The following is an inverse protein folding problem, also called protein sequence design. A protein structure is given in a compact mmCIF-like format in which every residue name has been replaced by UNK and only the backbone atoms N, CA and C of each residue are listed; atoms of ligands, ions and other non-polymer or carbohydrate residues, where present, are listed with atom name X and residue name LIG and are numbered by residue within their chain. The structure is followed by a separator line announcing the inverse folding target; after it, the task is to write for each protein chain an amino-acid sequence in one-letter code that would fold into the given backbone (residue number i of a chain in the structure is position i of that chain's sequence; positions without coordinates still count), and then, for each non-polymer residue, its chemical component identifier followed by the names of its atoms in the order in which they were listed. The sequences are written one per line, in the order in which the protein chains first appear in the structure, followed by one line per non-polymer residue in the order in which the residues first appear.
data_IF_077461873626
#
_entry.id   IF_077461873626
#
_cell.length_a   1.000
_cell.length_b   1.000
_cell.length_c   1.000
_cell.angle_alpha   90.00
_cell.angle_beta   90.00
_cell.angle_gamma   90.00
#
_symmetry.space_group_name_H-M   'P 1'
#
loop_
_entity.id
_entity.type
_entity.pdbx_description
1 polymer ?
#
# COMPACT_ATOMS: atom_id res chain seq x y z
N UNK A 1 -3.80 6.25 11.99
CA UNK A 1 -5.54 6.77 11.80
C UNK A 1 -5.98 8.09 11.56
N UNK A 2 -5.05 9.08 12.33
CA UNK A 2 -5.39 10.30 12.34
C UNK A 2 -5.20 10.80 10.92
N UNK A 3 -4.38 10.39 10.24
CA UNK A 3 -4.31 10.66 8.98
C UNK A 3 -5.70 10.40 7.87
N UNK A 4 -6.39 9.95 8.18
CA UNK A 4 -7.65 9.14 7.65
C UNK A 4 -8.53 9.85 7.38
N UNK A 5 -9.00 11.00 8.22
CA UNK A 5 -10.00 12.18 7.57
C UNK A 5 -9.07 13.01 6.81
N UNK A 6 -8.08 13.55 6.68
CA UNK A 6 -7.85 13.97 5.66
C UNK A 6 -7.64 13.49 4.44
N UNK A 7 -6.96 12.34 4.68
CA UNK A 7 -6.99 11.53 3.20
C UNK A 7 -8.44 10.95 2.64
N UNK A 8 -9.60 10.86 3.51
CA UNK A 8 -10.97 10.87 2.68
C UNK A 8 -10.71 12.46 2.38
N UNK A 9 -10.46 13.21 2.76
CA UNK A 9 -11.19 14.63 2.10
C UNK A 9 -10.43 14.97 1.37
N UNK A 10 -9.33 14.44 0.72
CA UNK A 10 -8.21 15.02 -0.62
C UNK A 10 -8.87 13.81 -1.60
N UNK A 11 -8.30 12.44 -1.21
CA UNK A 11 -8.65 11.30 -1.83
C UNK A 11 -9.86 11.11 -2.46
N UNK A 12 -11.33 11.52 -1.61
CA UNK A 12 -12.55 11.16 -1.78
C UNK A 12 -12.45 12.14 -3.46
N UNK A 13 -11.95 13.28 -3.33
CA UNK A 13 -12.47 14.15 -4.04
C UNK A 13 -11.77 13.69 -5.49
N UNK A 14 -10.44 13.35 -5.49
CA UNK A 14 -9.78 13.00 -6.97
C UNK A 14 -10.23 11.52 -7.27
N UNK A 15 -10.84 10.77 -6.40
CA UNK A 15 -11.04 9.44 -6.43
C UNK A 15 -12.49 9.62 -7.75
N UNK A 16 -13.26 10.46 -7.66
CA UNK A 16 -14.43 10.98 -8.23
C UNK A 16 -13.97 11.52 -9.84
N UNK A 17 -13.22 12.73 -9.62
CA UNK A 17 -12.37 13.04 -10.54
C UNK A 17 -11.64 12.60 -11.32
N UNK A 18 -11.01 11.49 -11.06
CA UNK A 18 -10.26 10.35 -12.06
C UNK A 18 -11.34 9.49 -12.32
N UNK A 19 -12.43 9.15 -11.72
CA UNK A 19 -13.40 7.86 -12.38
C UNK A 19 -14.35 8.42 -13.08
N UNK A 20 -14.86 9.97 -13.48
CA UNK A 20 -15.49 10.51 -14.39
C UNK A 20 -14.54 10.54 -15.51
N UNK A 21 -13.06 10.55 -15.77
CA UNK A 21 -12.18 10.57 -16.88
C UNK A 21 -12.02 9.05 -16.97
N UNK A 22 -12.91 8.02 -16.41
CA UNK A 22 -11.77 6.26 -16.88
C UNK A 22 -10.37 6.29 -16.36
N UNK A 23 -10.10 7.13 -15.26
CA UNK A 23 -8.86 6.80 -14.61
C UNK A 23 -8.55 6.35 -13.39
N UNK A 24 -7.74 5.32 -13.00
CA UNK A 24 -7.44 4.26 -11.78
C UNK A 24 -6.14 5.49 -11.29
N UNK A 25 -5.98 5.24 -9.83
CA UNK A 25 -5.05 5.76 -9.30
C UNK A 25 -4.50 4.79 -8.16
N UNK A 26 -3.49 4.71 -8.26
CA UNK A 26 -2.49 3.54 -7.77
C UNK A 26 -1.77 4.32 -7.34
N UNK A 27 -1.54 3.89 -5.30
CA UNK A 27 -0.92 4.41 -4.47
C UNK A 27 0.60 3.27 -4.85
N UNK A 28 1.56 3.73 -4.47
CA UNK A 28 2.67 2.91 -4.44
C UNK A 28 3.10 2.42 -2.94
N UNK A 29 2.91 0.62 -2.65
CA UNK A 29 2.88 0.21 -1.47
C UNK A 29 4.54 0.28 -0.28
N UNK A 30 5.16 1.37 -1.10
CA UNK A 30 6.52 1.75 -0.21
C UNK A 30 5.73 2.21 1.08
N UNK A 31 6.88 1.71 1.99
CA UNK A 31 6.93 2.66 3.44
C UNK A 31 7.82 4.10 3.35
N UNK A 32 8.58 3.90 2.54
CA UNK A 32 9.26 5.36 2.60
C UNK A 32 10.42 4.75 3.89
N UNK A 33 10.53 5.52 4.59
CA UNK A 33 10.93 5.96 5.99
C UNK A 33 9.92 5.66 6.99
N UNK A 34 8.44 5.51 6.61
CA UNK A 34 7.52 5.58 7.60
C UNK A 34 7.73 4.43 8.06
N UNK A 35 6.76 4.36 9.28
CA UNK A 35 6.07 3.13 9.92
C UNK A 35 4.95 2.87 10.52
N UNK A 36 4.02 2.08 11.14
CA UNK A 36 3.29 2.06 11.98
C UNK A 36 2.62 3.25 12.68
N UNK A 37 3.87 3.29 13.16
CA UNK A 37 3.72 4.06 14.73
C UNK A 37 3.71 5.97 13.77
N UNK A 38 4.60 5.97 13.03
CA UNK A 38 4.68 7.58 12.61
C UNK A 38 4.97 7.63 10.75
N UNK A 39 4.14 7.84 10.49
CA UNK A 39 3.87 8.06 9.12
C UNK A 39 5.02 8.97 8.64
N UNK A 40 5.10 8.64 6.97
CA UNK A 40 6.10 10.20 7.16
C UNK A 40 5.52 10.65 5.22
N UNK A 41 6.03 10.01 4.36
CA UNK A 41 5.01 10.65 3.02
C UNK A 41 3.77 10.06 2.54
N UNK A 42 3.82 8.78 2.72
CA UNK A 42 2.59 7.57 2.23
C UNK A 42 2.24 6.85 3.26
N UNK A 43 0.73 6.16 3.18
CA UNK A 43 -0.20 5.51 3.96
C UNK A 43 -0.20 4.31 3.20
N UNK A 44 -0.25 3.89 2.14
CA UNK A 44 -0.27 2.71 1.77
C UNK A 44 0.60 1.81 1.83
N UNK A 45 1.36 1.57 3.07
CA UNK A 45 2.79 0.59 3.63
C UNK A 45 2.55 -0.44 3.38
N UNK A 46 1.03 -0.66 4.49
CA UNK A 46 1.01 -2.46 4.76
C UNK A 46 -0.39 -2.61 4.59
N UNK A 47 -0.50 -4.15 4.88
CA UNK A 47 -1.77 -4.56 4.44
C UNK A 47 -2.72 -3.71 5.50
N UNK A 48 -2.71 -3.69 6.83
CA UNK A 48 -3.14 -3.33 7.73
C UNK A 48 -3.90 -1.56 7.39
N UNK A 49 -3.04 -0.86 6.71
CA UNK A 49 -2.91 0.79 6.19
C UNK A 49 -3.86 0.73 5.23
N UNK A 50 -3.83 -0.03 4.33
CA UNK A 50 -4.81 -0.82 3.02
C UNK A 50 -6.04 -1.06 2.94
N UNK A 51 -6.27 -1.77 4.46
CA UNK A 51 -7.56 -1.76 4.86
C UNK A 51 -8.30 -0.84 5.03
N UNK A 52 -7.70 0.58 6.13
CA UNK A 52 -8.14 1.24 6.15
C UNK A 52 -8.65 2.51 4.97
N UNK A 53 -7.61 2.36 4.27
CA UNK A 53 -7.76 3.41 3.09
C UNK A 53 -8.65 3.11 2.25
N UNK A 54 -9.11 1.58 2.03
CA UNK A 54 -9.90 1.66 0.62
C UNK A 54 -11.45 1.19 1.69
N UNK A 55 -11.59 1.53 3.27
CA UNK A 55 -12.77 1.77 3.35
C UNK A 55 -13.01 2.93 3.96
N UNK A 56 -11.94 4.03 3.60
CA UNK A 56 -12.19 5.41 4.08
C UNK A 56 -12.45 6.18 2.60
N UNK A 57 -11.97 5.23 1.80
CA UNK A 57 -12.28 5.89 0.21
C UNK A 57 -12.52 4.70 -0.68
N UNK A 58 -13.76 4.28 -0.93
CA UNK A 58 -14.19 3.00 -1.46
C UNK A 58 -14.11 2.54 -2.84
N UNK A 59 -14.19 3.87 -3.77
CA UNK A 59 -14.28 4.24 -4.74
C UNK A 59 -13.20 2.91 -5.67
N UNK A 60 -14.06 2.57 -6.82
CA UNK A 60 -13.36 1.15 -7.53
C UNK A 60 -11.89 1.21 -7.95
N UNK A 61 -11.46 3.06 -8.74
CA UNK A 61 -10.68 3.37 -9.53
C UNK A 61 -9.68 3.91 -8.09
N UNK A 62 -9.71 3.16 -6.85
CA UNK A 62 -8.52 3.91 -6.21
C UNK A 62 -7.90 1.96 -5.82
N UNK A 63 -6.27 2.24 -6.04
CA UNK A 63 -6.25 0.89 -5.57
C UNK A 63 -4.31 0.90 -5.46
N UNK A 64 -3.71 -0.05 -5.58
CA UNK A 64 -2.14 0.18 -5.24
C UNK A 64 -1.71 0.08 -6.53
N UNK A 65 -0.11 0.13 -6.80
CA UNK A 65 1.12 -0.05 -7.22
C UNK A 65 1.79 -0.78 -6.30
N UNK A 66 1.59 -2.05 -6.90
CA UNK A 66 1.86 -3.43 -5.79
C UNK A 66 3.62 -3.40 -6.00
N UNK A 67 4.64 -3.73 -4.90
CA UNK A 67 5.84 -3.74 -5.09
C UNK A 67 5.78 -4.92 -4.10
N UNK A 68 6.68 -6.47 -4.12
CA UNK A 68 6.45 -7.11 -3.28
C UNK A 68 7.52 -7.41 -1.93
N UNK A 69 8.76 -6.23 -2.61
CA UNK A 69 10.07 -6.37 -1.87
C UNK A 69 9.88 -5.19 -1.09
N UNK A 70 8.65 -4.23 -0.78
CA UNK A 70 8.61 -3.02 0.41
C UNK A 70 7.55 -3.92 1.32
N UNK A 71 7.02 -5.10 0.86
CA UNK A 71 6.07 -5.73 2.41
C UNK A 71 7.35 -6.76 2.91
N UNK A 72 8.32 -7.17 2.11
CA UNK A 72 9.57 -7.92 2.97
C UNK A 72 10.35 -7.25 3.41
N UNK A 73 10.20 -5.88 3.56
CA UNK A 73 11.19 -4.97 4.26
C UNK A 73 10.23 -5.47 5.86
N UNK A 74 9.23 -5.50 6.09
CA UNK A 74 8.26 -5.85 7.03
C UNK A 74 7.96 -7.49 7.11
N UNK A 75 8.94 -8.06 6.55
CA UNK A 75 8.86 -9.73 6.98
C UNK A 75 7.17 -9.97 6.59
N UNK A 76 6.76 -9.37 5.66
CA UNK A 76 5.22 -9.77 5.69
C UNK A 76 5.70 -10.69 3.91
N UNK A 77 4.70 -11.85 4.04
CA UNK A 77 5.23 -12.75 2.67
C UNK A 77 3.63 -11.52 1.83
N UNK A 78 4.23 -11.32 1.04
CA UNK A 78 3.73 -10.66 -0.40
C UNK A 78 2.44 -11.44 -1.12
N UNK A 79 2.62 -12.96 -1.16
CA UNK A 79 1.90 -13.73 -1.62
C UNK A 79 0.59 -13.94 -1.15
N UNK A 80 0.14 -13.62 -0.10
CA UNK A 80 -1.25 -13.78 0.73
C UNK A 80 -1.90 -12.67 -0.33
N UNK A 81 -1.38 -11.05 -0.37
CA UNK A 81 -1.78 -10.26 -0.40
C UNK A 81 -2.61 -10.18 -1.90
N UNK A 82 -1.76 -10.47 -3.25
CA UNK A 82 -2.79 -10.93 -4.12
C UNK A 82 -3.92 -11.55 -4.32
N UNK A 83 -3.61 -12.53 -3.05
CA UNK A 83 -5.57 -13.04 -3.10
C UNK A 83 -6.49 -12.42 -2.52
N UNK A 84 -6.35 -11.37 -2.09
CA UNK A 84 -7.31 -10.65 -1.24
C UNK A 84 -7.30 -9.22 -2.04
N UNK A 85 -6.35 -8.74 -2.64
CA UNK A 85 -6.17 -7.48 -3.12
C UNK A 85 -6.18 -7.50 -4.77
N UNK A 86 -5.82 -8.34 -5.21
CA UNK A 86 -5.51 -8.53 -6.69
C UNK A 86 -6.47 -7.61 -7.51
N UNK A 87 -7.72 -7.27 -7.61
CA UNK A 87 -8.88 -6.51 -7.67
C UNK A 87 -8.44 -4.95 -7.39
N UNK A 88 -7.69 -4.38 -6.96
CA UNK A 88 -7.17 -3.56 -6.40
C UNK A 88 -5.87 -2.85 -7.11
N UNK A 89 -5.19 -4.44 -7.42
CA UNK A 89 -3.74 -3.74 -7.67
C UNK A 89 -3.92 -3.32 -9.21
N UNK A 90 -3.20 -2.08 -9.83
CA UNK A 90 -3.43 -1.52 -11.18
C UNK A 90 -2.04 -1.48 -11.51
N UNK A 91 -0.91 -1.54 -11.00
CA UNK A 91 0.31 -1.71 -11.80
C UNK A 91 1.08 -2.51 -10.62
N UNK A 92 1.85 -3.09 -11.36
CA UNK A 92 2.91 -3.73 -10.51
C UNK A 92 4.81 -3.51 -11.21
N UNK A 93 5.12 -3.31 -9.66
CA UNK A 93 6.48 -3.00 -10.17
C UNK A 93 7.12 -4.38 -9.69
N UNK A 94 7.73 -5.03 -10.77
CA UNK A 94 8.58 -6.41 -10.52
C UNK A 94 9.69 -6.18 -9.80
N UNK A 95 10.05 -6.14 -8.89
CA UNK A 95 11.54 -6.68 -8.45
C UNK A 95 11.51 -7.68 -7.53
N UNK A 96 12.67 -8.19 -6.82
CA UNK A 96 13.35 -9.30 -6.06
C UNK A 96 14.18 -8.85 -4.78
N UNK A 97 13.57 -9.71 -3.90
CA UNK A 97 15.01 -9.13 -2.58
C UNK A 97 14.72 -10.55 -1.71
N UNK A 98 15.45 -10.73 -1.04
CA UNK A 98 16.39 -12.01 -0.13
C UNK A 98 16.54 -11.31 1.34
N UNK A 99 15.64 -11.76 1.98
CA UNK A 99 15.95 -11.73 3.40
C UNK A 99 16.99 -12.34 3.89
N UNK A 100 18.21 -12.28 4.45
CA UNK A 100 19.22 -13.18 4.98
C UNK A 100 19.28 -13.40 6.41
N UNK A 101 18.40 -14.54 6.39
CA UNK A 101 17.90 -15.26 7.42
C UNK A 101 18.72 -16.03 8.34
N UNK A 102 19.97 -16.20 8.01
CA UNK A 102 21.85 -16.64 8.43
C UNK A 102 21.74 -15.28 9.50
N UNK A 103 21.78 -14.24 9.03
CA UNK A 103 22.14 -12.90 9.99
C UNK A 103 21.28 -12.52 10.32
N UNK A 104 19.51 -12.83 10.34
CA UNK A 104 18.77 -11.94 11.43
C UNK A 104 18.88 -12.78 12.68
N UNK A 105 19.15 -14.33 12.35
CA UNK A 105 19.11 -15.42 12.92
C UNK A 105 20.71 -15.44 14.22
N UNK A 106 21.76 -15.00 13.36
CA UNK A 106 22.85 -14.51 14.05
C UNK A 106 23.33 -13.23 15.33
N UNK A 107 22.34 -12.37 14.63
CA UNK A 107 22.70 -10.85 15.18
C UNK A 107 20.69 -10.10 15.44
N UNK A 108 19.90 -10.60 15.01
CA UNK A 108 19.03 -9.69 15.48
C UNK A 108 18.55 -8.80 14.29
#
# INVERSE_FOLDING_TARGET
PDSLPRFREVWGKLAKRAADKGVRIAFENCAMDGNWASGDWNIAHNPDAWELMFNEVPDDNIGLEWEPCHQLVYLIDPIPQIRKWASRIFHVHGKDATVRWDVIREHG
#
